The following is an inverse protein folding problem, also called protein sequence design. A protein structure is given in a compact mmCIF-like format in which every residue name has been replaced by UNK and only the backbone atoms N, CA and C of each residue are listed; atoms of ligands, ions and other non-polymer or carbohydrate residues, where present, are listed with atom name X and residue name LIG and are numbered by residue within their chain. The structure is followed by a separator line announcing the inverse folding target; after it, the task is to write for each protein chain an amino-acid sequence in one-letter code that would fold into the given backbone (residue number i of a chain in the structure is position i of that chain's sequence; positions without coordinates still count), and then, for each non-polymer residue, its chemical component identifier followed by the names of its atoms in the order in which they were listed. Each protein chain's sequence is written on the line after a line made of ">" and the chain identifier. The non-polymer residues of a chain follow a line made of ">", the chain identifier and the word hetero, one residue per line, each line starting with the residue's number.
data_IF_524680008974
#
_entry.id   IF_524680008974
#
_cell.length_a   1.000
_cell.length_b   1.000
_cell.length_c   1.000
_cell.angle_alpha   90.00
_cell.angle_beta   90.00
_cell.angle_gamma   90.00
#
_symmetry.space_group_name_H-M   'P 1'
#
loop_
_entity.id
_entity.type
_entity.pdbx_description
1 polymer ?
#
# COMPACT_ATOMS: atom_id res chain seq x y z
N UNK A 1 27.75 33.12 17.82
CA UNK A 1 26.15 33.73 18.05
C UNK A 1 25.59 33.02 16.65
N UNK A 2 25.87 33.12 15.25
CA UNK A 2 25.64 32.90 14.48
C UNK A 2 25.38 31.03 14.47
N UNK A 3 25.74 29.89 14.44
CA UNK A 3 26.18 28.99 14.20
C UNK A 3 24.95 28.34 15.57
N UNK A 4 24.95 29.15 16.83
CA UNK A 4 23.38 28.76 17.58
C UNK A 4 22.05 29.20 17.13
N UNK A 5 22.40 30.44 16.44
CA UNK A 5 20.98 30.64 15.90
C UNK A 5 20.39 30.33 14.86
N UNK A 6 21.38 29.86 13.98
CA UNK A 6 21.16 28.32 12.71
C UNK A 6 20.50 27.43 13.47
N UNK A 7 21.34 26.56 14.67
CA UNK A 7 20.78 25.59 15.31
C UNK A 7 19.86 25.76 15.61
N UNK A 8 18.75 26.60 16.04
CA UNK A 8 17.93 26.77 16.67
C UNK A 8 16.63 27.60 16.09
N UNK A 9 16.98 27.62 14.79
CA UNK A 9 16.31 27.91 13.85
C UNK A 9 15.93 26.65 12.96
N UNK A 10 16.72 26.07 12.59
CA UNK A 10 16.79 24.80 11.83
C UNK A 10 16.16 23.73 13.06
N UNK A 11 15.91 23.38 14.39
CA UNK A 11 15.14 22.74 15.20
C UNK A 11 13.43 23.17 14.89
N UNK A 12 13.35 24.53 15.25
CA UNK A 12 11.90 25.38 14.96
C UNK A 12 11.68 24.47 13.53
N UNK A 13 11.85 24.71 12.83
CA UNK A 13 11.85 24.63 11.05
C UNK A 13 11.51 22.88 10.99
N UNK A 14 12.15 22.18 11.56
CA UNK A 14 12.65 20.57 10.81
C UNK A 14 11.66 19.47 12.15
N UNK A 15 11.30 20.38 13.07
CA UNK A 15 10.59 19.82 14.57
C UNK A 15 9.23 21.15 14.82
N UNK A 16 8.04 21.51 14.27
CA UNK A 16 7.50 22.22 14.29
C UNK A 16 6.71 21.78 15.38
N UNK A 17 6.59 22.40 16.96
CA UNK A 17 5.82 22.47 17.91
C UNK A 17 4.75 22.19 17.75
N UNK A 18 3.66 22.80 16.90
CA UNK A 18 2.32 23.01 16.51
C UNK A 18 2.06 22.32 15.03
N UNK A 19 0.79 21.60 14.91
CA UNK A 19 0.45 20.97 13.70
C UNK A 19 0.17 21.97 12.11
N UNK A 20 0.36 22.97 12.82
CA UNK A 20 -0.38 24.42 11.60
C UNK A 20 1.05 25.13 11.68
N UNK A 21 1.82 24.78 12.26
CA UNK A 21 3.60 25.43 11.88
C UNK A 21 3.98 24.38 10.85
N UNK A 22 3.56 23.61 10.54
CA UNK A 22 4.16 22.55 9.13
C UNK A 22 4.05 23.50 7.86
N UNK A 23 5.15 23.36 7.40
CA UNK A 23 4.79 24.44 6.07
C UNK A 23 3.59 24.06 4.85
N UNK A 24 3.03 22.73 4.94
CA UNK A 24 2.01 22.70 4.11
C UNK A 24 0.78 23.10 4.66
N UNK A 25 0.44 23.96 5.72
CA UNK A 25 -0.61 24.77 6.00
C UNK A 25 0.01 26.08 6.08
N UNK A 26 0.91 26.61 6.10
CA UNK A 26 1.38 27.77 6.15
C UNK A 26 2.18 28.39 4.37
N UNK A 27 2.30 27.44 4.03
CA UNK A 27 2.13 28.10 1.87
C UNK A 27 0.95 27.79 1.37
N UNK A 28 0.68 28.97 1.10
CA UNK A 28 -0.54 29.46 0.39
C UNK A 28 -1.10 28.44 -0.87
N UNK A 29 -1.88 29.09 -1.44
CA UNK A 29 -3.13 29.24 -1.31
C UNK A 29 -3.73 27.76 -2.34
N UNK A 30 -4.52 26.57 -0.90
CA UNK A 30 -5.24 25.03 -1.57
C UNK A 30 -6.23 25.47 -2.68
N UNK A 31 -5.90 25.27 -3.64
CA UNK A 31 -7.15 24.89 -4.97
C UNK A 31 -8.69 24.36 -4.47
N UNK A 32 -8.74 24.02 -3.14
CA UNK A 32 -9.92 23.17 -3.29
C UNK A 32 -11.00 24.37 -3.01
N UNK A 33 -11.93 24.51 -4.13
CA UNK A 33 -13.35 24.86 -3.93
C UNK A 33 -14.00 23.60 -3.43
N UNK A 34 -14.39 23.56 -2.28
CA UNK A 34 -14.56 22.65 -1.47
C UNK A 34 -16.17 21.92 -2.22
N UNK A 35 -16.25 20.85 -2.59
CA UNK A 35 -17.08 19.52 -2.64
C UNK A 35 -17.21 18.60 -1.53
N UNK A 36 -17.99 17.89 -1.01
CA UNK A 36 -17.48 17.02 -0.09
C UNK A 36 -16.62 15.70 -0.05
N UNK A 37 -15.98 15.63 0.12
CA UNK A 37 -15.08 14.65 0.60
C UNK A 37 -15.41 13.27 -0.09
N UNK A 38 -16.67 12.82 0.28
CA UNK A 38 -17.40 11.82 0.06
C UNK A 38 -18.59 11.75 -1.16
N UNK A 39 -18.81 12.80 -2.13
CA UNK A 39 -19.12 13.19 -3.18
C UNK A 39 -18.36 12.76 -3.98
N UNK A 40 -16.82 13.49 -4.03
CA UNK A 40 -15.97 13.05 -4.38
C UNK A 40 -15.47 11.39 -4.78
N UNK A 41 -15.42 10.95 -3.96
CA UNK A 41 -15.50 9.58 -3.95
C UNK A 41 -16.53 8.97 -4.02
N UNK A 42 -17.99 9.38 -4.14
CA UNK A 42 -18.79 8.04 -4.90
C UNK A 42 -18.82 8.88 -6.71
N UNK A 43 -18.51 10.09 -7.12
CA UNK A 43 -18.40 9.92 -8.65
C UNK A 43 -17.05 9.43 -9.16
N UNK A 44 -15.95 9.17 -8.31
CA UNK A 44 -14.85 8.09 -8.54
C UNK A 44 -15.25 6.84 -8.76
N UNK A 45 -15.97 6.28 -7.47
CA UNK A 45 -17.01 4.45 -8.00
C UNK A 45 -17.29 5.06 -9.24
N UNK A 46 -18.42 5.59 -9.14
CA UNK A 46 -19.10 6.02 -10.57
C UNK A 46 -18.14 5.97 -12.10
N UNK A 47 -17.28 6.67 -11.74
CA UNK A 47 -16.51 6.41 -13.21
C UNK A 47 -15.89 5.26 -13.32
N UNK A 48 -15.17 4.28 -11.87
CA UNK A 48 -14.59 3.08 -12.21
C UNK A 48 -14.92 1.90 -12.54
N UNK A 49 -16.58 2.27 -12.32
CA UNK A 49 -17.71 0.85 -12.46
C UNK A 49 -18.32 1.23 -13.90
N UNK A 50 -18.01 2.46 -15.16
CA UNK A 50 -18.53 2.76 -16.00
C UNK A 50 -20.06 3.00 -15.99
N UNK A 51 -20.67 3.79 -14.58
CA UNK A 51 -21.64 4.59 -14.25
C UNK A 51 -21.82 5.78 -14.41
N UNK A 52 -21.03 6.31 -15.44
CA UNK A 52 -20.23 7.99 -15.99
C UNK A 52 -21.56 8.96 -16.10
N UNK A 53 -22.93 8.41 -16.13
CA UNK A 53 -24.32 9.60 -16.10
C UNK A 53 -24.57 9.21 -14.63
N UNK A 54 -24.18 9.05 -13.65
CA UNK A 54 -24.56 9.33 -12.17
C UNK A 54 -23.89 10.00 -12.09
N UNK A 55 -24.24 10.94 -11.23
CA UNK A 55 -23.36 12.43 -10.26
C UNK A 55 -23.67 12.17 -8.59
N UNK A 56 -22.96 12.12 -7.69
CA UNK A 56 -23.37 12.33 -6.48
C UNK A 56 -23.80 13.71 -5.91
N UNK A 57 -24.83 13.86 -5.03
CA UNK A 57 -25.12 15.27 -4.41
C UNK A 57 -25.34 14.85 -2.97
N UNK A 58 -24.86 16.21 -2.29
CA UNK A 58 -24.78 16.26 -0.87
C UNK A 58 -26.24 15.78 -0.62
N UNK A 59 -27.33 16.07 -1.13
CA UNK A 59 -29.22 15.81 -0.42
C UNK A 59 -28.78 13.94 -0.70
N UNK A 60 -28.06 13.48 -1.68
CA UNK A 60 -28.28 11.95 -1.72
C UNK A 60 -27.18 11.49 -0.60
N UNK A 61 -26.50 11.90 0.21
CA UNK A 61 -25.69 11.46 1.33
C UNK A 61 -26.27 11.57 2.38
N UNK A 62 -27.08 12.48 2.70
CA UNK A 62 -27.41 13.44 4.04
C UNK A 62 -28.75 12.66 4.16
N UNK A 63 -30.08 12.24 3.73
CA UNK A 63 -31.01 11.62 3.66
C UNK A 63 -30.64 9.86 3.97
N UNK A 64 -30.96 9.53 5.31
CA UNK A 64 -30.96 8.06 5.50
C UNK A 64 -31.71 7.05 4.63
N UNK A 65 -32.77 7.74 3.97
CA UNK A 65 -33.37 7.15 2.50
C UNK A 65 -32.27 6.27 1.96
N UNK A 66 -31.19 6.72 1.81
CA UNK A 66 -30.50 6.31 0.70
C UNK A 66 -29.81 4.78 1.19
N UNK A 67 -29.19 5.47 2.82
CA UNK A 67 -28.72 3.86 3.77
C UNK A 67 -29.53 3.07 3.62
N UNK A 68 -30.86 2.96 3.10
CA UNK A 68 -32.17 2.18 4.00
C UNK A 68 -32.61 1.36 2.24
N UNK A 69 -32.34 1.89 1.45
CA UNK A 69 -32.49 1.37 0.21
C UNK A 69 -31.40 0.84 -0.42
N UNK A 70 -30.72 0.79 -0.21
CA UNK A 70 -28.99 0.69 -0.33
C UNK A 70 -28.57 -0.74 0.13
N UNK A 71 -28.76 -2.15 0.01
CA UNK A 71 -28.14 -3.14 0.45
C UNK A 71 -26.64 -3.40 0.58
N UNK A 72 -25.90 -2.71 -0.65
CA UNK A 72 -24.74 -2.84 -0.25
C UNK A 72 -23.67 -1.99 0.82
N UNK A 73 -24.29 -0.28 0.88
CA UNK A 73 -24.45 0.28 1.90
C UNK A 73 -24.66 -0.18 2.84
N UNK A 74 -25.72 -1.37 3.71
CA UNK A 74 -25.78 -1.87 4.92
C UNK A 74 -24.56 -2.80 5.02
N UNK A 75 -24.30 -3.50 3.95
CA UNK A 75 -23.43 -4.84 3.96
C UNK A 75 -21.89 -3.71 4.59
N UNK A 76 -21.57 -2.82 3.92
CA UNK A 76 -20.61 -1.71 4.35
C UNK A 76 -20.41 -1.46 5.79
N UNK A 77 -21.16 -0.97 6.07
CA UNK A 77 -21.71 -0.73 7.38
C UNK A 77 -21.06 -1.78 8.89
N UNK A 78 -21.49 -2.85 7.98
CA UNK A 78 -21.28 -4.09 8.91
C UNK A 78 -20.13 -4.62 8.39
N UNK A 79 -19.60 -4.61 7.32
CA UNK A 79 -18.47 -5.10 7.05
C UNK A 79 -17.15 -4.10 7.94
N UNK A 80 -17.44 -3.07 8.06
CA UNK A 80 -16.37 -2.06 8.62
C UNK A 80 -15.66 -2.47 9.38
N UNK A 81 -16.48 -2.88 10.35
CA UNK A 81 -16.44 -3.31 12.15
C UNK A 81 -15.42 -4.95 12.05
N UNK A 82 -15.02 -5.16 11.00
CA UNK A 82 -14.45 -6.75 10.55
C UNK A 82 -13.11 -6.20 10.21
N UNK A 83 -13.03 -5.12 9.64
CA UNK A 83 -11.66 -4.41 8.98
C UNK A 83 -10.90 -3.29 9.91
N UNK A 84 -9.50 -3.99 10.07
CA UNK A 84 -8.84 -2.96 10.92
C UNK A 84 -8.93 -1.20 10.78
N UNK A 85 -9.38 -0.90 11.19
CA UNK A 85 -9.86 0.33 11.31
C UNK A 85 -10.76 1.13 10.19
N UNK A 86 -11.73 0.43 10.34
CA UNK A 86 -12.94 0.22 9.21
C UNK A 86 -12.37 0.58 7.72
N UNK A 87 -11.24 -0.42 7.55
CA UNK A 87 -10.61 0.61 6.11
C UNK A 87 -11.13 -0.93 5.30
N UNK A 88 -12.87 -0.69 4.51
CA UNK A 88 -13.01 -1.64 4.02
C UNK A 88 -11.92 -2.13 2.54
N UNK A 89 -12.60 -3.26 1.97
CA UNK A 89 -12.36 -3.41 0.65
C UNK A 89 -12.74 -2.27 -0.27
N UNK A 90 -11.78 -1.44 -1.10
CA UNK A 90 -11.85 -0.65 -2.26
C UNK A 90 -11.40 -0.09 -3.72
N UNK A 91 -12.59 -0.32 -4.51
CA UNK A 91 -11.49 -0.28 -5.45
C UNK A 91 -10.51 0.46 -5.67
N UNK A 92 -9.18 0.23 -6.38
CA UNK A 92 -8.48 1.12 -6.59
C UNK A 92 -8.23 1.39 -7.80
N UNK A 93 -8.05 0.33 -8.90
CA UNK A 93 -8.18 0.84 -10.55
C UNK A 93 -8.75 -0.32 -10.86
N UNK A 94 -9.46 -0.70 -12.08
CA UNK A 94 -10.27 -0.93 -12.81
C UNK A 94 -10.13 -0.83 -14.47
N UNK A 95 -9.72 -2.30 -15.10
CA UNK A 95 -9.63 -2.58 -15.99
C UNK A 95 -10.11 -2.17 -17.15
N UNK A 96 -10.00 -1.69 -18.16
CA UNK A 96 -11.49 -0.73 -19.14
C UNK A 96 -11.78 -1.77 -20.27
N UNK A 97 -11.18 -2.68 -20.40
CA UNK A 97 -11.56 -3.97 -21.22
C UNK A 97 -12.13 -5.20 -20.06
N UNK A 98 -11.01 -5.68 -19.39
CA UNK A 98 -11.38 -6.75 -18.95
C UNK A 98 -12.70 -6.64 -17.73
N UNK A 99 -13.05 -5.38 -17.14
CA UNK A 99 -13.01 -5.00 -15.72
C UNK A 99 -12.42 -5.89 -14.50
N UNK A 100 -11.57 -6.22 -14.81
CA UNK A 100 -10.80 -7.18 -13.50
C UNK A 100 -10.22 -6.24 -12.80
N UNK A 101 -10.91 -6.37 -11.57
CA UNK A 101 -10.72 -4.82 -10.51
C UNK A 101 -8.72 -5.19 -8.93
N UNK A 102 -8.57 -3.95 -9.35
CA UNK A 102 -7.31 -3.58 -8.59
C UNK A 102 -7.73 -3.17 -7.18
N UNK A 103 -8.19 -4.00 -5.92
CA UNK A 103 -9.13 -3.43 -4.27
C UNK A 103 -7.84 -3.15 -3.70
N UNK A 104 -8.05 -2.84 -2.69
CA UNK A 104 -6.99 -2.12 -1.18
C UNK A 104 -8.11 -1.99 -0.35
N UNK A 105 -7.40 -3.08 1.00
CA UNK A 105 -8.03 -2.84 2.35
C UNK A 105 -7.10 -3.06 3.56
N UNK A 106 -7.45 -2.49 4.54
CA UNK A 106 -6.95 -3.73 5.77
C UNK A 106 -7.15 -4.89 5.99
N UNK A 107 -6.04 -5.56 7.13
CA UNK A 107 -6.44 -7.04 7.48
C UNK A 107 -7.84 -7.26 8.04
N UNK A 108 -8.16 -8.15 8.38
CA UNK A 108 -9.96 -8.50 8.67
C UNK A 108 -9.57 -8.81 9.95
N UNK A 109 -10.22 -8.44 11.03
CA UNK A 109 -9.95 -8.90 12.78
C UNK A 109 -10.32 -10.15 12.83
N UNK A 110 -10.09 -11.32 12.65
CA UNK A 110 -10.86 -12.74 12.81
C UNK A 110 -9.96 -12.80 14.37
N UNK A 111 -9.82 -12.94 15.35
CA UNK A 111 -9.97 -12.48 16.58
C UNK A 111 -8.49 -13.55 17.06
N UNK A 112 -8.39 -13.49 18.34
CA UNK A 112 -7.48 -14.31 18.79
C UNK A 112 -7.45 -15.57 18.25
N UNK A 113 -8.82 -16.25 18.36
CA UNK A 113 -8.88 -17.70 17.75
C UNK A 113 -8.72 -18.09 16.72
N UNK A 114 -8.91 -16.96 16.19
CA UNK A 114 -8.82 -17.18 14.14
C UNK A 114 -9.77 -17.59 13.77
N UNK A 115 -11.04 -17.57 14.71
CA UNK A 115 -12.03 -18.12 13.97
C UNK A 115 -13.41 -17.49 13.93
N UNK A 116 -12.89 -15.80 14.09
CA UNK A 116 -14.34 -14.94 13.90
C UNK A 116 -14.15 -14.82 12.30
N UNK A 117 -15.76 -14.85 11.75
CA UNK A 117 -16.25 -14.68 10.50
C UNK A 117 -17.24 -13.33 10.42
N UNK A 118 -17.06 -13.09 9.35
CA UNK A 118 -18.16 -11.86 8.75
C UNK A 118 -18.79 -11.86 7.62
N UNK A 119 -19.85 -12.53 7.61
CA UNK A 119 -20.79 -12.74 6.22
C UNK A 119 -20.79 -11.51 5.42
N UNK A 120 -20.87 -10.29 6.32
CA UNK A 120 -20.72 -8.87 5.44
C UNK A 120 -19.73 -8.18 4.69
N UNK A 121 -18.44 -8.73 5.15
CA UNK A 121 -17.27 -9.11 4.58
C UNK A 121 -16.91 -10.06 3.36
N UNK A 122 -17.20 -11.09 3.95
CA UNK A 122 -17.36 -11.85 2.71
C UNK A 122 -17.83 -11.85 1.58
N UNK A 123 -19.62 -11.16 1.55
CA UNK A 123 -20.12 -11.19 0.42
C UNK A 123 -19.60 -9.45 0.00
N UNK A 124 -18.44 -8.15 0.92
CA UNK A 124 -18.21 -7.27 -0.08
C UNK A 124 -17.14 -7.84 -1.09
N UNK A 125 -16.04 -8.92 -0.21
CA UNK A 125 -14.74 -9.57 -0.72
C UNK A 125 -15.50 -9.98 -2.14
N UNK A 126 -16.51 -10.98 -1.84
CA UNK A 126 -17.23 -11.28 -3.56
C UNK A 126 -17.89 -10.25 -4.52
N UNK A 127 -17.88 -9.39 -3.77
CA UNK A 127 -18.27 -8.50 -5.00
C UNK A 127 -17.87 -7.84 -5.95
N UNK A 128 -16.39 -7.53 -5.40
CA UNK A 128 -15.20 -7.26 -6.01
C UNK A 128 -14.74 -8.31 -7.52
N UNK A 129 -15.56 -9.70 -7.44
CA UNK A 129 -15.68 -10.51 -8.92
C UNK A 129 -17.02 -10.06 -9.24
N UNK A 130 -16.90 -8.49 -9.69
CA UNK A 130 -18.46 -8.25 -10.38
C UNK A 130 -18.50 -8.79 -11.82
N UNK A 131 -19.46 -9.55 -12.07
CA UNK A 131 -19.84 -9.86 -13.87
C UNK A 131 -20.14 -8.89 -14.64
N UNK A 132 -18.97 -7.33 -14.83
CA UNK A 132 -19.16 -6.42 -15.68
C UNK A 132 -19.73 -6.84 -17.26
N UNK A 133 -21.11 -6.93 -17.31
CA UNK A 133 -22.13 -7.63 -18.66
C UNK A 133 -21.17 -7.73 -19.81
N UNK A 134 -21.88 -8.79 -20.01
CA UNK A 134 -21.82 -9.68 -21.30
C UNK A 134 -21.04 -10.48 -21.81
N UNK A 135 -19.85 -10.86 -21.26
CA UNK A 135 -18.88 -11.72 -21.80
C UNK A 135 -18.93 -12.89 -21.17
N UNK A 136 -19.55 -13.67 -22.06
CA UNK A 136 -20.04 -15.19 -21.49
C UNK A 136 -18.88 -16.07 -20.72
N UNK A 137 -18.69 -16.50 -19.52
CA UNK A 137 -18.27 -17.60 -18.99
C UNK A 137 -16.71 -17.18 -19.06
N UNK A 138 -15.68 -16.20 -18.39
CA UNK A 138 -14.70 -17.05 -17.75
C UNK A 138 -14.34 -16.94 -16.69
N UNK A 139 -14.38 -18.23 -16.14
CA UNK A 139 -14.20 -18.24 -14.51
C UNK A 139 -13.10 -17.54 -13.65
N UNK A 140 -13.45 -15.97 -13.91
CA UNK A 140 -12.01 -14.88 -13.22
C UNK A 140 -11.70 -15.47 -11.99
N UNK A 141 -10.19 -15.27 -11.19
CA UNK A 141 -10.24 -15.64 -10.29
C UNK A 141 -10.12 -14.52 -9.43
N UNK A 142 -10.27 -14.77 -8.24
CA UNK A 142 -10.00 -13.36 -7.16
C UNK A 142 -8.78 -13.87 -6.28
N UNK A 143 -8.04 -13.12 -5.95
CA UNK A 143 -6.37 -12.86 -5.04
C UNK A 143 -6.93 -12.56 -3.98
N UNK A 144 -6.68 -12.80 -2.75
CA UNK A 144 -6.46 -11.97 -1.95
C UNK A 144 -5.22 -11.95 -1.81
N UNK A 145 -4.21 -10.68 -1.49
CA UNK A 145 -3.02 -10.97 -1.48
C UNK A 145 -2.27 -9.98 -0.17
N UNK A 146 -2.51 -10.62 0.37
CA UNK A 146 -1.91 -10.63 2.11
C UNK A 146 -0.18 -10.01 1.98
N UNK A 147 0.30 -8.98 2.24
CA UNK A 147 1.30 -8.13 1.24
C UNK A 147 2.39 -9.04 3.04
N UNK A 148 2.15 -9.32 3.81
CA UNK A 148 3.32 -9.77 4.88
C UNK A 148 3.39 -11.52 5.11
N UNK A 149 4.79 -11.51 5.46
CA UNK A 149 5.49 -12.44 5.35
C UNK A 149 3.94 -13.45 6.22
N UNK A 150 4.05 -14.63 5.86
CA UNK A 150 2.58 -15.36 6.75
C UNK A 150 3.24 -15.76 8.20
N UNK A 151 4.63 -15.99 8.85
CA UNK A 151 4.59 -15.80 10.13
C UNK A 151 3.96 -14.61 10.74
N UNK A 152 4.60 -13.43 10.34
CA UNK A 152 3.54 -12.11 10.62
C UNK A 152 2.29 -11.40 10.62
N UNK A 153 1.89 -12.56 9.73
CA UNK A 153 0.07 -12.19 9.63
C UNK A 153 -0.45 -13.39 10.41
N UNK A 154 0.09 -14.68 10.80
CA UNK A 154 0.25 -15.48 11.96
C UNK A 154 0.17 -14.45 13.45
N UNK A 155 1.03 -14.04 13.79
CA UNK A 155 1.44 -13.33 15.06
C UNK A 155 0.29 -11.97 15.07
N UNK A 156 -0.08 -11.51 13.93
CA UNK A 156 -1.43 -10.62 14.14
C UNK A 156 -2.62 -11.21 14.40
N UNK A 157 -2.58 -12.37 13.76
CA UNK A 157 -3.66 -13.09 14.37
C UNK A 157 -3.81 -13.35 15.68
N UNK A 158 -2.77 -13.97 16.89
CA UNK A 158 -2.55 -13.56 17.50
C UNK A 158 -3.26 -12.57 18.41
N UNK A 159 -3.23 -11.29 17.77
CA UNK A 159 -3.42 -10.17 18.35
C UNK A 159 -5.05 -9.34 17.74
N UNK A 160 -5.36 -10.14 16.94
CA UNK A 160 -6.74 -10.04 17.08
C UNK A 160 -6.97 -10.04 15.80
N UNK A 161 -6.17 -9.68 15.17
CA UNK A 161 -6.36 -9.29 13.42
C UNK A 161 -6.37 -10.52 12.81
N UNK A 162 -5.31 -10.76 11.68
CA UNK A 162 -4.86 -11.92 10.99
C UNK A 162 -5.24 -11.81 9.36
N UNK A 163 -5.80 -12.93 8.69
CA UNK A 163 -5.65 -12.91 7.18
C UNK A 163 -6.83 -14.08 6.97
N UNK A 164 -7.45 -13.93 5.78
CA UNK A 164 -8.61 -14.32 5.30
C UNK A 164 -8.19 -15.77 5.26
N UNK A 165 -9.38 -16.70 4.79
CA UNK A 165 -8.94 -18.40 4.80
C UNK A 165 -9.66 -18.80 3.74
N UNK A 166 -9.32 -19.73 2.65
CA UNK A 166 -10.05 -20.27 1.64
C UNK A 166 -11.23 -20.87 1.71
N UNK A 167 -11.50 -21.18 2.98
CA UNK A 167 -12.75 -22.31 3.72
C UNK A 167 -13.74 -20.84 3.77
N UNK A 168 -13.88 -19.54 4.42
CA UNK A 168 -14.91 -18.18 4.31
C UNK A 168 -14.92 -17.69 3.22
N UNK A 169 -13.66 -17.58 2.38
CA UNK A 169 -14.25 -16.54 1.12
C UNK A 169 -13.56 -17.80 -0.19
N UNK A 170 -15.07 -17.80 -0.65
CA UNK A 170 -14.87 -19.02 -1.30
C UNK A 170 -14.46 -18.47 -2.58
N UNK A 171 -14.24 -19.50 -3.44
CA UNK A 171 -13.52 -19.23 -4.86
C UNK A 171 -12.18 -17.53 -5.03
N UNK A 172 -11.61 -17.78 -3.70
CA UNK A 172 -10.48 -16.44 -3.28
C UNK A 172 -9.12 -17.81 -3.29
N UNK A 173 -8.10 -17.66 -3.53
CA UNK A 173 -7.20 -17.44 -3.09
C UNK A 173 -5.82 -16.58 -2.68
N UNK A 174 -5.74 -17.28 -1.41
CA UNK A 174 -4.92 -16.36 -0.49
C UNK A 174 -3.17 -16.79 -0.60
N UNK A 175 -2.50 -15.52 -0.43
CA UNK A 175 -1.09 -15.02 -1.47
C UNK A 175 -0.14 -14.47 -0.42
N UNK A 176 0.49 -15.25 -0.25
CA UNK A 176 1.58 -14.22 1.00
C UNK A 176 2.88 -13.52 0.07
N UNK A 177 2.79 -11.94 0.31
CA UNK A 177 4.11 -11.62 -0.56
C UNK A 177 5.65 -11.44 0.33
N UNK A 178 5.39 -11.46 1.42
CA UNK A 178 6.71 -12.03 2.53
C UNK A 178 7.38 -10.54 2.82
N UNK A 179 6.80 -9.34 2.47
CA UNK A 179 7.10 -7.95 2.87
C UNK A 179 7.23 -7.56 3.68
N UNK A 180 8.80 -7.34 4.73
CA UNK A 180 8.60 -7.46 6.04
C UNK A 180 7.87 -5.93 6.25
N UNK A 181 8.17 -5.59 7.90
CA UNK A 181 7.25 -4.59 7.95
C UNK A 181 8.03 -3.06 8.21
N UNK A 182 7.31 -2.24 9.10
CA UNK A 182 8.69 -1.08 8.68
C UNK A 182 9.54 -0.75 9.72
N UNK A 183 9.56 -1.46 10.92
CA UNK A 183 10.98 -1.81 11.45
C UNK A 183 12.09 -2.50 10.75
N UNK A 184 11.37 -3.50 10.01
CA UNK A 184 12.63 -4.27 8.86
C UNK A 184 13.43 -3.42 8.23
N UNK A 185 12.02 -2.79 7.24
CA UNK A 185 12.78 -1.58 6.51
C UNK A 185 13.52 -0.66 6.80
N UNK A 186 13.07 -0.21 7.76
CA UNK A 186 13.86 0.75 8.70
C UNK A 186 15.24 0.68 8.79
N UNK A 187 15.33 -0.62 9.66
CA UNK A 187 16.67 -0.92 10.19
C UNK A 187 17.72 -1.39 8.61
N UNK A 188 17.28 -1.93 7.61
CA UNK A 188 17.89 -2.34 6.50
C UNK A 188 18.10 -0.48 5.89
N UNK A 189 17.37 0.10 6.00
CA UNK A 189 17.75 1.59 5.37
C UNK A 189 18.77 2.24 6.38
N UNK A 190 18.99 1.62 7.25
CA UNK A 190 20.12 2.61 8.46
C UNK A 190 21.48 1.64 8.24
N UNK A 191 21.62 0.32 7.67
CA UNK A 191 23.01 -0.35 7.62
C UNK A 191 22.93 0.11 5.84
N UNK A 192 21.87 0.07 5.10
CA UNK A 192 22.60 0.99 3.54
C UNK A 192 23.15 2.31 3.74
N UNK A 193 22.65 2.96 4.70
CA UNK A 193 23.30 4.17 4.98
C UNK A 193 24.81 4.06 5.82
N UNK A 194 24.76 3.50 6.29
CA UNK A 194 26.42 2.90 6.78
C UNK A 194 27.12 2.76 6.10
N UNK A 195 26.74 1.89 5.22
CA UNK A 195 27.23 1.34 3.75
C UNK A 195 27.77 2.09 3.02
N UNK A 196 27.08 3.07 2.55
CA UNK A 196 27.19 4.80 1.57
C UNK A 196 27.77 5.23 2.41
N UNK A 197 27.90 5.71 3.75
CA UNK A 197 28.75 6.46 4.48
C UNK A 197 30.30 6.14 4.36
N UNK A 198 30.30 4.68 4.59
CA UNK A 198 31.82 3.74 4.82
C UNK A 198 32.46 4.11 3.33
N UNK A 199 32.16 3.39 2.20
CA UNK A 199 32.12 2.65 1.03
C UNK A 199 31.94 3.97 -0.30
N UNK A 200 30.87 4.84 -0.15
CA UNK A 200 30.45 5.81 -1.14
C UNK A 200 31.57 6.79 -1.71
N UNK A 201 31.50 7.71 -2.69
CA UNK A 201 32.18 9.11 -2.44
C UNK A 201 31.78 10.02 -1.50
N UNK A 202 30.55 10.44 -1.76
CA UNK A 202 29.92 11.33 -0.70
C UNK A 202 29.48 10.90 0.91
N UNK A 203 30.25 11.18 1.88
CA UNK A 203 29.70 10.80 2.82
C UNK A 203 28.27 11.26 3.25
N UNK A 204 27.10 11.00 4.19
CA UNK A 204 25.82 11.74 4.59
C UNK A 204 26.49 13.33 5.55
N UNK A 205 27.21 13.10 6.03
CA UNK A 205 27.73 14.20 6.74
C UNK A 205 29.19 15.43 6.40
N UNK A 206 28.55 14.97 5.05
CA UNK A 206 29.93 16.14 4.62
C UNK A 206 31.41 15.79 5.56
N UNK A 207 31.93 14.83 6.33
CA UNK A 207 33.10 14.24 6.61
C UNK A 207 33.65 13.36 5.98
N UNK A 208 34.31 13.39 4.70
CA UNK A 208 34.80 12.55 4.02
C UNK A 208 35.07 10.94 4.58
N UNK A 209 34.86 10.03 3.73
CA UNK A 209 34.98 8.76 4.29
C UNK A 209 36.30 8.39 4.59
N UNK A 210 36.42 7.18 5.18
CA UNK A 210 37.90 6.75 5.89
C UNK A 210 39.06 6.17 4.98
N UNK A 211 38.36 6.47 3.99
CA UNK A 211 39.31 6.19 2.22
C UNK A 211 39.73 7.63 1.80
N UNK A 212 40.36 8.66 2.42
CA UNK A 212 40.84 9.94 1.85
C UNK A 212 42.42 9.88 1.13
N UNK A 213 42.83 8.50 0.69
CA UNK A 213 44.30 8.44 0.43
C UNK A 213 43.93 6.61 -0.64
N UNK A 214 43.10 5.90 -0.91
CA UNK A 214 43.21 4.68 -1.76
C UNK A 214 41.30 4.38 -2.20
N UNK A 215 41.19 4.70 -4.01
CA UNK A 215 40.63 4.07 -4.56
C UNK A 215 39.07 4.39 -4.78
N UNK A 216 39.05 5.06 -5.70
CA UNK A 216 37.82 5.65 -6.07
C UNK A 216 36.93 4.53 -6.66
N UNK A 217 37.21 3.06 -6.03
CA UNK A 217 36.16 2.04 -6.62
C UNK A 217 36.17 1.15 -5.09
N UNK A 218 34.52 0.66 -5.37
CA UNK A 218 33.96 -0.18 -4.56
C UNK A 218 35.44 -1.22 -3.20
N UNK A 219 35.77 -0.46 -2.17
CA UNK A 219 36.77 -1.06 -1.89
C UNK A 219 37.79 -1.17 -1.97
N UNK A 220 38.56 0.34 -2.50
CA UNK A 220 39.90 0.10 -2.48
C UNK A 220 40.86 -0.31 -3.49
N UNK A 221 39.89 -1.25 -4.80
CA UNK A 221 40.62 -1.30 -5.82
C UNK A 221 41.17 -2.85 -5.85
N UNK A 222 40.74 -3.66 -4.61
CA UNK A 222 41.49 -4.84 -4.82
C UNK A 222 40.24 -6.00 -5.05
N UNK A 223 40.58 -7.16 -4.67
CA UNK A 223 39.02 -8.35 -5.10
C UNK A 223 38.54 -8.39 -3.89
N UNK A 224 39.49 -8.74 -2.96
CA UNK A 224 39.09 -8.83 -1.58
C UNK A 224 38.32 -7.54 -0.73
N UNK A 225 38.67 -6.46 -1.16
CA UNK A 225 37.69 -5.52 -0.46
C UNK A 225 36.66 -5.21 -1.26
N UNK A 226 36.67 -5.35 -2.74
CA UNK A 226 35.34 -5.50 -3.55
C UNK A 226 34.47 -6.60 -2.89
N UNK A 227 34.81 -7.87 -2.74
CA UNK A 227 34.05 -8.93 -1.89
C UNK A 227 33.46 -8.58 -0.41
N UNK A 228 33.99 -7.88 0.23
CA UNK A 228 33.90 -7.53 1.46
C UNK A 228 32.58 -6.12 1.38
N UNK A 229 32.84 -5.47 0.11
CA UNK A 229 32.02 -3.97 0.23
C UNK A 229 30.58 -4.97 -0.52
N UNK A 230 30.79 -5.83 -1.02
CA UNK A 230 29.63 -6.70 -1.96
C UNK A 230 28.80 -7.25 -0.63
N UNK A 231 29.20 -7.99 0.28
CA UNK A 231 28.92 -9.06 1.16
C UNK A 231 27.99 -7.80 2.17
N UNK A 232 28.88 -6.88 2.78
CA UNK A 232 28.14 -5.84 3.80
C UNK A 232 26.99 -4.81 2.98
N UNK A 233 26.87 -4.98 1.62
CA UNK A 233 25.51 -4.67 0.96
C UNK A 233 24.40 -5.19 1.05
N UNK A 234 24.87 -6.91 1.10
CA UNK A 234 24.12 -7.68 0.92
C UNK A 234 23.43 -7.89 2.50
N UNK A 235 24.04 -7.81 3.39
CA UNK A 235 23.98 -7.47 5.17
C UNK A 235 22.71 -6.39 5.03
N UNK A 236 23.11 -5.42 4.37
CA UNK A 236 21.85 -4.36 4.73
C UNK A 236 20.60 -4.59 4.19
N UNK A 237 20.45 -5.96 3.34
CA UNK A 237 18.92 -6.60 3.06
C UNK A 237 18.23 -5.85 1.86
N UNK A 238 18.49 -4.29 1.61
CA UNK A 238 17.64 -3.58 1.41
C UNK A 238 17.76 -3.95 -0.20
N UNK A 239 18.43 -4.27 -1.07
CA UNK A 239 18.06 -5.34 -2.16
C UNK A 239 17.00 -5.46 -2.60
N UNK A 240 17.04 -6.73 -1.30
CA UNK A 240 16.48 -7.63 -1.50
C UNK A 240 14.80 -7.07 -0.91
N UNK A 241 14.32 -5.94 0.04
CA UNK A 241 13.50 -5.78 -0.14
C UNK A 241 12.88 -5.19 -1.11
N UNK A 242 13.66 -4.28 -2.04
CA UNK A 242 13.44 -3.64 -2.93
C UNK A 242 12.57 -4.95 -4.06
N UNK A 243 13.43 -5.85 -4.19
CA UNK A 243 13.03 -6.86 -5.44
C UNK A 243 11.50 -7.60 -5.04
N UNK A 244 11.24 -7.28 -3.19
CA UNK A 244 10.64 -8.21 -2.72
C UNK A 244 8.61 -7.57 -3.25
N UNK A 245 8.90 -5.68 -2.98
CA UNK A 245 8.34 -5.44 -3.09
C UNK A 245 7.80 -4.96 -4.88
N UNK A 246 8.71 -5.10 -5.59
CA UNK A 246 8.61 -5.36 -7.15
C UNK A 246 8.18 -6.29 -7.68
N UNK A 247 8.53 -7.67 -7.10
CA UNK A 247 8.02 -8.70 -7.43
C UNK A 247 6.88 -8.98 -7.11
N UNK A 248 6.14 -8.63 -6.03
CA UNK A 248 4.62 -8.29 -5.71
C UNK A 248 4.42 -7.59 -6.82
N UNK A 249 4.63 -6.48 -7.03
CA UNK A 249 3.83 -5.67 -8.09
C UNK A 249 3.76 -6.50 -9.38
N UNK A 250 4.45 -7.08 -9.87
CA UNK A 250 5.18 -7.40 -11.06
C UNK A 250 3.97 -8.73 -10.88
N UNK A 251 3.52 -9.49 -10.08
CA UNK A 251 2.70 -10.99 -9.88
C UNK A 251 1.37 -9.93 -9.89
N UNK A 252 0.69 -8.94 -9.34
CA UNK A 252 -0.48 -8.54 -8.95
C UNK A 252 -0.43 -7.80 -10.96
N UNK A 253 0.49 -7.14 -11.23
CA UNK A 253 0.17 -6.50 -12.86
C UNK A 253 -0.01 -7.78 -14.11
N UNK A 254 0.70 -8.96 -13.92
CA UNK A 254 0.50 -10.09 -14.57
C UNK A 254 -0.95 -10.95 -14.13
N UNK A 255 -1.16 -11.11 -12.88
CA UNK A 255 -2.53 -11.78 -12.75
C UNK A 255 -4.09 -10.78 -13.11
N UNK A 256 -3.44 -9.76 -13.16
CA UNK A 256 -5.11 -8.94 -13.47
C UNK A 256 -4.70 -8.44 -15.50
N UNK A 257 -3.30 -8.07 -15.97
CA UNK A 257 -3.43 -7.95 -16.98
C UNK A 257 -3.92 -9.40 -18.01
N UNK A 258 -3.03 -10.52 -17.57
CA UNK A 258 -3.03 -11.80 -18.44
C UNK A 258 -3.80 -12.67 -18.04
N UNK A 259 -4.54 -12.90 -16.54
CA UNK A 259 -5.69 -13.73 -16.50
C UNK A 259 -6.65 -12.68 -15.87
N UNK A 260 -7.10 -11.66 -16.34
CA UNK A 260 -8.18 -11.09 -16.11
C UNK A 260 -8.87 -11.21 -14.57
N UNK A 261 -7.90 -11.55 -13.61
CA UNK A 261 -8.42 -11.59 -12.33
C UNK A 261 -8.12 -10.55 -11.74
N UNK A 262 -9.36 -10.46 -10.56
CA UNK A 262 -8.89 -9.42 -9.52
C UNK A 262 -8.96 -9.68 -8.35
N UNK A 263 -7.69 -8.57 -7.98
CA UNK A 263 -6.71 -8.97 -6.75
C UNK A 263 -7.27 -7.98 -5.46
N UNK A 264 -7.54 -8.46 -4.40
CA UNK A 264 -7.58 -7.26 -2.68
C UNK A 264 -6.38 -7.60 -2.27
N UNK A 265 -5.73 -6.64 -2.34
CA UNK A 265 -4.58 -6.34 -1.52
C UNK A 265 -4.65 -5.49 -0.14
N UNK A 266 -4.36 -5.94 0.80
CA UNK A 266 -4.28 -6.00 2.18
C UNK A 266 -2.57 -6.23 3.10
N UNK A 267 -2.75 -5.74 4.33
CA UNK A 267 -1.44 -5.70 4.91
C UNK A 267 -2.03 -5.11 6.47
N UNK A 268 -0.82 -4.96 7.63
CA UNK A 268 -1.24 -4.27 8.86
C UNK A 268 -1.52 -3.15 8.93
N UNK A 269 -0.80 -2.52 8.28
CA UNK A 269 -0.54 -1.10 8.90
C UNK A 269 -0.73 0.09 8.11
N UNK A 270 -1.20 1.46 8.75
CA UNK A 270 -1.82 2.60 8.10
C UNK A 270 -0.94 3.18 7.00
N UNK A 271 -1.36 3.26 6.27
CA UNK A 271 -1.11 4.28 5.10
C UNK A 271 0.43 3.73 4.21
N UNK A 272 1.30 3.73 4.78
CA UNK A 272 2.86 4.02 3.83
C UNK A 272 3.26 2.72 3.29
N UNK A 273 2.66 1.28 3.65
CA UNK A 273 3.55 0.46 2.65
C UNK A 273 2.22 -0.15 1.23
N UNK A 274 0.65 0.26 1.86
CA UNK A 274 0.12 0.36 1.20
C UNK A 274 -0.23 1.36 0.03
N UNK A 275 0.30 2.29 0.55
CA UNK A 275 0.14 3.81 -0.83
C UNK A 275 1.19 3.36 -2.17
N UNK A 276 2.41 2.71 -1.37
CA UNK A 276 3.71 2.68 -2.40
C UNK A 276 3.27 1.41 -3.01
N UNK A 277 2.87 0.86 -2.22
CA UNK A 277 2.63 -0.54 -3.23
C UNK A 277 1.19 -0.52 -4.56
N UNK A 278 0.04 -0.21 -4.02
CA UNK A 278 -0.58 0.28 -4.86
C UNK A 278 -0.38 1.77 -6.12
N UNK A 279 0.78 2.36 -5.72
CA UNK A 279 0.83 3.25 -6.45
C UNK A 279 1.88 2.72 -7.49
N UNK A 280 3.14 1.79 -6.81
CA UNK A 280 3.80 1.14 -8.34
C UNK A 280 2.88 -0.12 -9.10
N UNK A 281 1.86 -0.41 -8.52
CA UNK A 281 1.04 -1.25 -9.46
C UNK A 281 0.09 -0.65 -10.53
N UNK A 282 -0.78 0.56 -9.77
CA UNK A 282 -1.29 1.25 -10.78
C UNK A 282 -0.58 1.93 -11.88
N UNK A 283 0.55 1.99 -11.31
CA UNK A 283 1.56 2.73 -12.90
C UNK A 283 1.80 1.54 -13.58
N UNK A 284 1.98 0.30 -13.04
CA UNK A 284 2.53 -0.92 -13.80
C UNK A 284 1.05 -1.13 -14.73
N UNK A 285 0.11 -1.09 -13.84
CA UNK A 285 -1.32 -1.25 -14.89
C UNK A 285 -2.09 -0.23 -15.37
N UNK A 286 -1.20 0.77 -15.79
CA UNK A 286 -1.74 1.40 -16.77
C UNK A 286 -0.68 2.05 -18.03
N UNK A 287 0.73 1.36 -17.51
CA UNK A 287 1.41 0.90 -18.68
C UNK A 287 1.55 -0.20 -19.81
N UNK A 288 0.59 -1.20 -18.94
CA UNK A 288 0.02 -2.20 -19.54
C UNK A 288 -1.19 -2.22 -20.48
N UNK A 289 -2.25 -1.32 -19.97
CA UNK A 289 -3.69 -0.94 -20.62
C UNK A 289 -3.01 -0.27 -21.78
N UNK A 290 -2.32 0.63 -21.83
CA UNK A 290 -1.55 1.84 -23.20
C UNK A 290 -1.39 0.90 -24.53
N UNK A 291 -1.01 0.10 -24.55
CA UNK A 291 -0.81 -0.92 -25.99
C UNK A 291 -2.28 -1.94 -26.30
#
# INVERSE_FOLDING_TARGET
>A
MQRRAVYDALLRCTRPARLWDLYAFVCGPSRFSNTSPKVRLLNEYYRLLGMGSHHASSRTIEDGSFTLSNEWWRISKQACTFRARCRLPVISWCHPGTGAVLARSSQPLVGLMMNMRSNADEKLVAALWTQLSGIKERRRKLYIADARPRKNALANGAMGGGSESSANYSQSEIVFFGIDNIHAMRDSLVRLREYVDTHGANSSDGMSSFLRHGGWTWGGGNLSSMSASVSTLGDSGWLIHVQSVLAGSAWIAARVALESATVLVHCFAPYSLLHLFTSTHEAALNACSSE
#
